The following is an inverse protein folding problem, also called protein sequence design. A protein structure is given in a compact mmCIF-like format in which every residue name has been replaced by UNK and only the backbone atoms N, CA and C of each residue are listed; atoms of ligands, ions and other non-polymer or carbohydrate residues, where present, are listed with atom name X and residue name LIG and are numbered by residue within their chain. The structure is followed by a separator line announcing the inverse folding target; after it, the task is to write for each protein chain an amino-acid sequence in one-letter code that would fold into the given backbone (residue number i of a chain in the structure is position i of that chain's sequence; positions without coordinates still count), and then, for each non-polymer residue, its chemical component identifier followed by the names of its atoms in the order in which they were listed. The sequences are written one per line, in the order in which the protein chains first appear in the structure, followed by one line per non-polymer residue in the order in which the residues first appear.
data_IF_293528965311
#
_entry.id   IF_293528965311
#
_cell.length_a   1.000
_cell.length_b   1.000
_cell.length_c   1.000
_cell.angle_alpha   90.00
_cell.angle_beta   90.00
_cell.angle_gamma   90.00
#
_symmetry.space_group_name_H-M   'P 1'
#
loop_
_entity.id
_entity.type
_entity.pdbx_description
1 polymer ?
#
# COMPACT_ATOMS: atom_id res chain seq x y z
N UNK A 1 -28.45 6.12 9.75
CA UNK A 1 -27.64 4.63 9.90
C UNK A 1 -26.46 4.67 8.88
N UNK A 2 -26.83 4.61 7.34
CA UNK A 2 -25.54 4.22 7.09
C UNK A 2 -23.62 4.84 7.15
N UNK A 3 -23.80 6.35 7.91
CA UNK A 3 -22.81 6.59 9.09
C UNK A 3 -22.50 5.66 9.89
N UNK A 4 -23.46 5.15 10.82
CA UNK A 4 -22.67 4.24 11.51
C UNK A 4 -22.46 3.00 11.45
N UNK A 5 -22.62 2.38 10.03
CA UNK A 5 -22.06 1.13 9.28
C UNK A 5 -20.97 1.21 8.87
N UNK A 6 -20.37 2.77 8.45
CA UNK A 6 -19.11 2.96 8.13
C UNK A 6 -18.12 2.69 8.99
N UNK A 7 -18.92 3.99 10.27
CA UNK A 7 -17.68 3.91 11.26
C UNK A 7 -17.83 2.67 12.16
N UNK A 8 -18.92 1.35 12.12
CA UNK A 8 -18.45 -0.11 12.59
C UNK A 8 -17.46 -0.82 11.27
N UNK A 9 -17.75 -0.82 10.34
CA UNK A 9 -16.07 -1.50 9.18
C UNK A 9 -15.45 -0.53 9.31
N UNK A 10 -14.58 0.28 9.93
CA UNK A 10 -13.36 1.14 10.54
C UNK A 10 -13.40 0.77 11.43
N UNK A 11 -14.38 0.56 12.53
CA UNK A 11 -13.55 -0.18 13.70
C UNK A 11 -13.54 -1.32 13.79
N UNK A 12 -13.87 -2.39 12.84
CA UNK A 12 -13.54 -3.96 12.77
C UNK A 12 -12.51 -4.01 11.60
N UNK A 13 -12.54 -2.90 10.88
CA UNK A 13 -11.07 -3.19 9.95
C UNK A 13 -9.52 -2.69 10.87
N UNK A 14 -10.01 -1.67 11.69
CA UNK A 14 -8.97 -1.35 12.54
C UNK A 14 -8.44 -2.03 13.41
N UNK A 15 -9.46 -3.18 14.36
CA UNK A 15 -9.83 -3.77 14.71
C UNK A 15 -8.78 -5.77 14.46
N UNK A 16 -8.87 -5.23 13.00
CA UNK A 16 -8.90 -6.79 12.51
C UNK A 16 -7.04 -6.37 12.16
N UNK A 17 -6.75 -5.01 12.11
CA UNK A 17 -4.95 -4.86 11.83
C UNK A 17 -4.16 -4.88 12.63
N UNK A 18 -4.83 -4.82 14.14
CA UNK A 18 -4.41 -5.05 15.66
C UNK A 18 -4.03 -6.54 15.78
N UNK A 19 -5.10 -7.15 15.43
CA UNK A 19 -5.17 -8.73 15.77
C UNK A 19 -4.15 -9.06 15.08
N UNK A 20 -4.11 -8.77 13.68
CA UNK A 20 -2.86 -9.60 12.26
C UNK A 20 -1.56 -9.17 12.84
N UNK A 21 -1.34 -7.98 13.65
CA UNK A 21 0.03 -7.71 14.19
C UNK A 21 0.39 -7.99 15.13
N UNK A 22 -0.68 -8.62 16.37
CA UNK A 22 -0.36 -9.17 17.78
C UNK A 22 -0.51 -10.71 17.27
N UNK A 23 -0.64 -10.96 16.36
CA UNK A 23 -0.85 -12.29 16.14
C UNK A 23 0.31 -12.83 15.33
N UNK A 24 1.13 -11.99 14.37
CA UNK A 24 2.29 -12.53 14.34
C UNK A 24 3.13 -11.90 15.00
N UNK A 25 3.21 -11.29 16.02
CA UNK A 25 4.33 -11.31 17.40
C UNK A 25 4.08 -12.28 17.92
N UNK A 26 3.35 -13.02 18.29
CA UNK A 26 3.21 -14.10 18.96
C UNK A 26 3.78 -15.06 18.52
N UNK A 27 3.37 -15.28 16.98
CA UNK A 27 4.26 -16.17 15.99
C UNK A 27 5.22 -16.10 15.79
N UNK A 28 5.97 -15.02 15.42
CA UNK A 28 7.33 -14.44 15.34
C UNK A 28 8.32 -15.26 16.79
N UNK A 29 7.93 -14.43 17.65
CA UNK A 29 8.68 -15.43 19.27
C UNK A 29 9.69 -15.57 18.86
N UNK A 30 10.20 -16.80 20.01
CA UNK A 30 11.59 -17.07 19.69
C UNK A 30 12.28 -17.37 19.07
N UNK A 31 11.72 -17.83 17.74
CA UNK A 31 12.34 -17.20 16.95
C UNK A 31 12.59 -16.46 15.92
N UNK A 32 13.18 -14.76 16.56
CA UNK A 32 13.94 -13.84 15.94
C UNK A 32 15.11 -13.92 15.80
N UNK A 33 15.77 -14.62 16.57
CA UNK A 33 17.33 -14.63 16.05
C UNK A 33 17.91 -15.83 14.89
N UNK A 34 16.87 -16.83 14.86
CA UNK A 34 16.78 -17.20 13.62
C UNK A 34 16.40 -16.73 12.57
N UNK A 35 15.54 -15.52 11.95
CA UNK A 35 14.45 -15.16 11.09
C UNK A 35 16.13 -14.32 10.76
N UNK A 36 16.82 -13.41 11.65
CA UNK A 36 17.58 -12.56 11.80
C UNK A 36 19.25 -13.35 10.70
N UNK A 37 19.26 -14.83 11.34
CA UNK A 37 20.65 -14.99 10.72
C UNK A 37 20.08 -15.72 9.15
N UNK A 38 18.32 -16.00 8.55
CA UNK A 38 18.04 -16.41 7.30
C UNK A 38 18.13 -14.98 6.60
N UNK A 39 18.01 -13.64 7.11
CA UNK A 39 18.55 -12.41 6.36
C UNK A 39 19.70 -12.59 5.72
N UNK A 40 20.75 -12.66 6.40
CA UNK A 40 22.53 -12.65 5.54
C UNK A 40 22.69 -13.61 4.87
N UNK A 41 22.23 -14.08 4.61
CA UNK A 41 22.41 -15.47 3.56
C UNK A 41 22.89 -15.03 2.05
N UNK A 42 22.29 -14.44 1.39
CA UNK A 42 21.40 -14.63 0.10
C UNK A 42 20.93 -13.35 -0.68
N UNK A 43 21.32 -12.34 -1.57
CA UNK A 43 20.61 -11.40 -2.13
C UNK A 43 19.21 -11.54 -2.34
N UNK A 44 19.03 -12.60 -2.98
CA UNK A 44 17.85 -13.23 -3.19
C UNK A 44 16.71 -13.14 -1.72
N UNK A 45 17.28 -14.27 -1.14
CA UNK A 45 16.63 -14.46 0.76
C UNK A 45 15.96 -12.85 0.93
N UNK A 46 17.48 -11.80 0.96
CA UNK A 46 16.91 -10.76 1.48
C UNK A 46 15.82 -9.79 0.84
N UNK A 47 15.62 -10.11 -0.37
CA UNK A 47 14.25 -9.42 -0.95
C UNK A 47 13.15 -10.58 -0.81
N UNK A 48 13.46 -11.68 -0.70
CA UNK A 48 12.01 -12.36 -0.37
C UNK A 48 11.44 -12.36 1.06
N UNK A 49 12.35 -12.11 2.33
CA UNK A 49 12.20 -11.95 3.38
C UNK A 49 11.62 -10.56 3.72
N UNK A 50 12.21 -9.45 2.34
CA UNK A 50 11.81 -7.82 2.80
C UNK A 50 10.05 -8.03 2.22
N UNK A 51 9.81 -8.77 1.06
CA UNK A 51 8.54 -8.91 0.76
C UNK A 51 7.47 -9.66 1.81
N UNK A 52 8.28 -10.83 3.03
CA UNK A 52 7.17 -11.61 3.58
C UNK A 52 7.45 -10.01 4.65
N UNK A 53 7.87 -9.86 5.40
CA UNK A 53 7.79 -8.32 6.32
C UNK A 53 7.27 -7.52 6.17
N UNK A 54 6.77 -7.15 4.77
CA UNK A 54 6.44 -5.73 4.41
C UNK A 54 5.32 -6.45 4.16
N UNK A 55 4.46 -7.33 3.84
CA UNK A 55 3.26 -8.11 3.31
C UNK A 55 3.09 -8.30 4.74
N UNK A 56 3.14 -8.20 5.80
CA UNK A 56 2.67 -8.45 7.48
C UNK A 56 2.27 -7.41 8.04
N UNK A 57 4.11 -6.17 8.19
CA UNK A 57 3.78 -5.19 8.58
C UNK A 57 2.71 -4.39 8.06
N UNK A 58 2.30 -4.76 7.00
CA UNK A 58 2.06 -3.46 5.92
C UNK A 58 2.04 -1.97 6.27
N UNK A 59 3.13 -1.16 6.84
CA UNK A 59 3.58 -0.56 7.13
C UNK A 59 4.77 -0.08 6.48
N UNK A 60 4.65 0.54 5.41
CA UNK A 60 6.35 0.81 4.92
C UNK A 60 7.44 1.52 5.60
N UNK A 61 6.51 2.23 6.44
CA UNK A 61 7.15 3.49 7.18
C UNK A 61 8.00 2.73 8.31
N UNK A 62 7.23 1.73 8.89
CA UNK A 62 7.79 1.23 9.95
C UNK A 62 8.84 0.03 9.21
N UNK A 63 8.83 -0.10 7.98
CA UNK A 63 9.68 -1.52 7.71
C UNK A 63 10.79 -0.75 7.37
N UNK A 64 10.68 0.63 6.89
CA UNK A 64 12.27 1.33 6.84
C UNK A 64 12.72 1.49 8.07
N UNK A 65 12.54 2.40 9.10
CA UNK A 65 12.70 2.60 10.43
C UNK A 65 13.25 1.11 10.96
N UNK A 66 12.90 0.42 10.95
CA UNK A 66 13.41 -1.07 11.53
C UNK A 66 14.34 -1.79 10.56
N UNK A 67 14.64 -1.40 9.06
CA UNK A 67 15.95 -1.74 8.77
C UNK A 67 17.05 -1.06 9.35
N UNK A 68 17.13 0.35 9.08
CA UNK A 68 17.74 1.40 9.29
C UNK A 68 18.12 1.11 11.02
N UNK A 69 17.35 0.43 11.90
CA UNK A 69 17.73 0.21 13.20
C UNK A 69 18.53 -1.39 13.48
N UNK A 70 18.34 -1.72 12.43
CA UNK A 70 18.96 -3.37 11.90
C UNK A 70 20.17 -2.71 11.69
N UNK A 71 20.54 -1.87 10.47
CA UNK A 71 22.20 -1.67 9.94
C UNK A 71 22.85 -1.08 11.03
N UNK A 72 22.05 -0.16 12.07
CA UNK A 72 22.66 0.65 12.83
C UNK A 72 23.10 -0.50 14.27
N UNK A 73 22.52 -1.73 14.70
CA UNK A 73 22.55 -2.85 15.67
C UNK A 73 23.95 -3.83 14.51
N UNK A 74 24.60 -3.55 13.72
CA UNK A 74 25.04 -4.22 12.43
C UNK A 74 24.98 -5.83 12.77
N UNK A 75 23.78 -5.63 12.48
CA UNK A 75 23.19 -7.14 11.99
C UNK A 75 22.68 -7.21 10.45
N UNK A 76 22.92 -5.85 10.05
CA UNK A 76 22.44 -6.31 8.69
C UNK A 76 23.09 -5.10 8.07
N UNK A 77 24.18 -5.56 6.55
CA UNK A 77 24.82 -5.08 5.69
C UNK A 77 24.18 -3.74 5.13
N UNK A 78 24.69 -2.86 4.62
CA UNK A 78 23.98 -1.43 3.56
C UNK A 78 23.26 -2.31 2.12
N UNK A 79 24.08 -3.54 1.91
CA UNK A 79 23.91 -3.94 0.65
C UNK A 79 22.45 -4.69 0.67
N UNK A 80 22.12 -5.99 1.85
CA UNK A 80 20.97 -6.80 2.06
C UNK A 80 20.22 -5.73 2.14
N UNK A 81 20.49 -4.52 3.15
CA UNK A 81 19.23 -3.67 3.25
C UNK A 81 18.59 -3.19 2.44
N UNK A 82 19.38 -2.69 0.98
CA UNK A 82 18.65 -2.33 -0.05
C UNK A 82 18.45 -3.52 -0.99
N UNK A 83 18.08 -4.61 -0.40
CA UNK A 83 17.53 -5.40 -0.98
C UNK A 83 16.48 -6.00 -0.12
N UNK A 84 16.15 -5.91 1.05
CA UNK A 84 15.24 -5.86 1.80
C UNK A 84 14.07 -4.52 1.05
N UNK A 85 14.55 -3.32 1.14
CA UNK A 85 13.62 -2.42 0.57
C UNK A 85 13.13 -2.63 -0.55
N UNK A 86 14.17 -3.11 -1.05
CA UNK A 86 13.20 -3.84 -2.73
C UNK A 86 12.45 -4.97 -2.53
N UNK A 87 12.96 -5.56 -1.56
CA UNK A 87 11.52 -6.62 -1.59
C UNK A 87 10.35 -5.92 -0.69
N UNK A 88 10.70 -4.93 0.24
CA UNK A 88 9.35 -4.56 0.93
C UNK A 88 8.11 -3.68 -0.32
N UNK A 89 8.64 -3.37 -1.15
CA UNK A 89 8.41 -2.42 -2.32
C UNK A 89 7.25 -3.78 -3.23
N UNK A 90 8.15 -4.76 -3.94
CA UNK A 90 7.39 -5.81 -4.39
C UNK A 90 6.30 -6.43 -3.17
N UNK A 91 6.32 -6.66 -1.92
CA UNK A 91 5.24 -7.21 -1.09
C UNK A 91 4.04 -6.34 -0.61
N UNK A 92 4.64 -4.62 -1.36
CA UNK A 92 2.98 -4.01 -1.34
C UNK A 92 2.10 -4.28 -2.53
N UNK A 93 2.81 -4.38 -3.64
CA UNK A 93 1.96 -4.73 -4.85
C UNK A 93 1.90 -6.31 -4.63
N UNK A 94 2.34 -7.31 -4.26
CA UNK A 94 1.83 -8.69 -4.11
C UNK A 94 0.87 -8.68 -3.44
N UNK A 95 0.88 -7.64 -2.42
CA UNK A 95 -0.38 -7.80 -0.99
C UNK A 95 -1.66 -6.75 -1.89
N UNK A 96 -1.37 -5.88 -3.03
CA UNK A 96 -2.44 -5.30 -3.36
C UNK A 96 -2.99 -6.02 -5.07
N UNK A 97 -2.06 -6.89 -5.30
CA UNK A 97 -2.66 -8.32 -6.52
C UNK A 97 -3.52 -8.81 -5.72
N UNK A 98 -3.13 -9.30 -4.59
CA UNK A 98 -3.87 -10.13 -3.61
C UNK A 98 -5.18 -9.90 -3.59
N UNK A 99 -5.35 -8.88 -3.16
CA UNK A 99 -7.05 -8.01 -2.74
C UNK A 99 -7.73 -7.91 -4.19
N UNK A 100 -6.91 -7.54 -5.15
CA UNK A 100 -7.33 -7.43 -6.63
C UNK A 100 -7.84 -8.65 -7.39
N UNK A 101 -7.24 -9.90 -6.67
CA UNK A 101 -8.12 -11.30 -7.23
C UNK A 101 -8.91 -11.41 -6.08
N UNK A 102 -10.37 -11.51 -6.36
CA UNK A 102 -11.58 -12.13 -5.86
C UNK A 102 -11.30 -12.74 -4.47
N UNK A 103 -10.57 -11.95 -3.56
CA UNK A 103 -10.58 -13.25 -2.32
C UNK A 103 -12.00 -12.96 -1.77
N UNK A 104 -13.46 -12.44 -1.97
CA UNK A 104 -14.22 -12.58 -1.33
C UNK A 104 -14.82 -14.10 -1.48
N UNK A 105 -14.83 -15.04 -1.47
CA UNK A 105 -15.20 -16.21 -1.10
C UNK A 105 -14.09 -16.86 0.24
N UNK A 106 -13.18 -16.52 0.27
CA UNK A 106 -12.15 -16.79 1.15
C UNK A 106 -12.58 -15.90 2.34
N UNK A 107 -12.82 -14.79 2.58
CA UNK A 107 -13.09 -14.13 3.60
C UNK A 107 -14.07 -14.96 4.66
N UNK A 108 -14.90 -15.44 4.75
CA UNK A 108 -15.98 -15.99 5.51
C UNK A 108 -14.97 -17.51 6.00
N UNK A 109 -14.33 -18.25 5.51
CA UNK A 109 -13.66 -18.82 5.79
C UNK A 109 -12.54 -18.60 6.84
N UNK A 110 -11.92 -17.81 6.34
CA UNK A 110 -10.83 -17.44 6.97
C UNK A 110 -11.16 -16.92 8.46
N UNK A 111 -12.75 -16.29 8.64
CA UNK A 111 -12.84 -15.91 9.90
C UNK A 111 -13.46 -17.02 10.47
N UNK A 112 -13.89 -18.09 10.16
CA UNK A 112 -14.26 -19.50 10.60
C UNK A 112 -12.84 -20.47 11.09
N UNK A 113 -12.21 -20.77 10.39
CA UNK A 113 -10.73 -20.79 10.66
C UNK A 113 -9.94 -20.03 11.88
N UNK A 114 -10.47 -18.89 11.51
CA UNK A 114 -9.28 -18.01 12.67
C UNK A 114 -9.93 -18.18 14.17
N UNK A 115 -11.84 -18.19 14.40
CA UNK A 115 -12.17 -18.50 15.39
C UNK A 115 -11.89 -19.70 16.06
N UNK A 116 -11.89 -20.79 15.48
CA UNK A 116 -11.53 -22.36 15.60
C UNK A 116 -10.40 -22.68 16.13
N UNK A 117 -9.32 -21.49 15.28
CA UNK A 117 -7.80 -22.03 15.65
C UNK A 117 -7.26 -21.32 17.24
N UNK A 118 -8.51 -20.28 16.98
CA UNK A 118 -8.54 -19.58 18.85
C UNK A 118 -8.71 -20.10 20.26
N UNK A 119 -9.74 -21.11 19.40
CA UNK A 119 -10.08 -22.12 20.73
C UNK A 119 -9.02 -23.15 20.92
N UNK A 120 -8.19 -23.69 19.76
CA UNK A 120 -7.24 -24.78 20.00
C UNK A 120 -5.80 -24.01 21.43
N UNK A 121 -6.12 -24.39 21.88
CA UNK A 121 -5.17 -24.33 23.39
C UNK A 121 -3.68 -23.89 23.66
N UNK A 122 -3.28 -24.54 22.01
CA UNK A 122 -1.35 -24.43 22.16
C UNK A 122 -1.37 -22.76 21.72
N UNK A 123 -0.17 -22.72 22.66
CA UNK A 123 0.16 -21.14 22.83
C UNK A 123 1.06 -21.37 20.90
N UNK A 124 1.65 -21.95 20.37
CA UNK A 124 2.24 -22.08 18.90
C UNK A 124 1.40 -21.60 17.57
N UNK A 125 0.14 -22.30 18.48
CA UNK A 125 -1.26 -21.76 16.92
C UNK A 125 -2.14 -20.89 17.83
N UNK A 126 -2.07 -20.55 18.73
CA UNK A 126 -2.67 -19.10 18.70
C UNK A 126 -2.24 -17.94 18.15
N UNK A 127 -1.38 -18.12 17.78
CA UNK A 127 -0.35 -16.53 16.73
C UNK A 127 -0.94 -16.81 15.51
N UNK A 128 -1.04 -17.83 14.60
CA UNK A 128 -1.22 -18.18 13.56
C UNK A 128 -3.04 -17.86 13.75
N UNK A 129 -3.65 -18.40 14.43
CA UNK A 129 -5.31 -18.37 14.64
C UNK A 129 -5.51 -16.63 14.90
N UNK A 130 -4.63 -15.78 15.53
CA UNK A 130 -4.98 -14.88 15.88
C UNK A 130 -4.84 -13.80 14.37
N UNK A 131 -3.48 -14.08 13.94
CA UNK A 131 -3.19 -13.84 12.42
C UNK A 131 -4.36 -13.95 11.72
N UNK A 132 -5.39 -15.11 10.83
CA UNK A 132 -5.58 -15.55 10.24
C UNK A 132 -7.48 -15.02 10.41
N UNK A 133 -7.71 -14.97 11.65
CA UNK A 133 -8.56 -13.84 12.46
C UNK A 133 -8.65 -12.56 11.97
N UNK A 134 -7.29 -12.21 11.93
CA UNK A 134 -7.27 -10.37 12.02
C UNK A 134 -7.46 -10.20 10.71
N UNK A 135 -6.71 -10.95 9.26
CA UNK A 135 -6.72 -11.13 8.25
C UNK A 135 -8.40 -11.25 7.66
N UNK A 136 -8.94 -11.74 8.20
CA UNK A 136 -10.54 -12.20 8.03
C UNK A 136 -11.75 -11.13 8.25
N UNK A 137 -11.13 -10.53 9.61
CA UNK A 137 -11.97 -9.35 10.06
C UNK A 137 -11.16 -7.87 9.54
N UNK A 138 -9.96 -8.04 8.70
CA UNK A 138 -9.63 -6.68 7.93
C UNK A 138 -10.30 -6.60 6.69
N UNK A 139 -10.68 -8.09 6.09
CA UNK A 139 -11.09 -8.09 4.88
C UNK A 139 -12.74 -7.60 4.75
N UNK A 140 -13.18 -8.25 5.86
CA UNK A 140 -15.17 -8.61 5.81
C UNK A 140 -15.24 -6.91 6.31
N UNK A 141 -14.49 -5.57 7.20
CA UNK A 141 -14.39 -5.00 7.48
C UNK A 141 -14.53 -3.62 5.97
N UNK A 142 -13.38 -3.96 5.22
CA UNK A 142 -13.29 -3.53 3.80
C UNK A 142 -14.54 -3.40 3.23
N UNK A 143 -15.29 -4.62 2.98
CA UNK A 143 -16.28 -5.32 2.41
C UNK A 143 -17.44 -4.09 2.72
N UNK A 144 -17.35 -3.88 4.39
CA UNK A 144 -19.05 -3.10 4.82
C UNK A 144 -18.47 -1.88 4.11
N UNK A 145 -17.18 -1.17 4.57
CA UNK A 145 -16.99 -0.18 3.79
C UNK A 145 -17.25 0.15 2.32
N UNK A 146 -16.87 -0.69 1.52
CA UNK A 146 -17.21 -0.77 -0.32
C UNK A 146 -18.39 -0.58 -0.39
N UNK A 147 -19.41 -1.29 0.49
CA UNK A 147 -20.75 -1.44 0.08
C UNK A 147 -21.59 -0.06 0.58
N UNK A 148 -20.95 0.05 1.84
CA UNK A 148 -21.45 1.86 2.23
C UNK A 148 -21.43 2.71 1.47
N UNK A 149 -19.93 2.62 1.41
CA UNK A 149 -19.02 3.72 0.28
C UNK A 149 -19.79 3.77 -1.14
N UNK A 150 -20.22 2.92 -1.48
CA UNK A 150 -21.17 3.02 -3.14
C UNK A 150 -22.49 3.48 -2.91
N UNK A 151 -23.00 3.10 -1.68
CA UNK A 151 -24.58 3.52 -1.30
C UNK A 151 -24.64 4.93 -1.27
N UNK A 152 -23.29 5.57 -0.33
CA UNK A 152 -23.08 7.23 -0.11
C UNK A 152 -22.86 7.76 -1.71
N UNK A 153 -22.20 7.10 -2.58
CA UNK A 153 -21.95 8.08 -3.30
C UNK A 153 -23.26 8.22 -4.57
N UNK A 154 -23.87 7.46 -4.11
CA UNK A 154 -25.33 7.21 -5.31
C UNK A 154 -26.18 8.91 -4.59
N UNK A 155 -26.34 8.93 -3.28
CA UNK A 155 -27.45 9.96 -2.75
C UNK A 155 -27.25 11.03 -3.17
N UNK A 156 -28.54 12.02 -3.97
CA UNK A 156 -28.47 13.22 -4.33
C UNK A 156 -27.81 14.71 -3.15
N UNK A 157 -27.82 13.86 -2.53
CA UNK A 157 -27.56 14.65 -0.97
C UNK A 157 -26.14 14.60 -0.57
N UNK A 158 -25.52 13.94 -1.25
CA UNK A 158 -23.73 13.74 -1.34
C UNK A 158 -22.97 14.27 -2.25
N UNK A 159 -23.46 14.61 -3.79
CA UNK A 159 -23.19 14.96 -5.01
C UNK A 159 -23.56 16.37 -5.08
N UNK A 160 -24.42 17.10 -4.39
CA UNK A 160 -24.41 18.18 -4.03
C UNK A 160 -23.58 19.05 -3.11
N UNK A 161 -22.64 18.35 -2.54
CA UNK A 161 -21.55 18.90 -1.84
C UNK A 161 -20.02 18.52 -2.80
N UNK A 162 -19.99 17.83 -3.84
CA UNK A 162 -18.97 18.35 -4.47
C UNK A 162 -19.02 19.29 -5.43
N UNK A 163 -19.77 20.41 -5.68
CA UNK A 163 -19.84 21.76 -6.62
C UNK A 163 -19.03 22.41 -5.08
N UNK A 164 -19.30 22.36 -4.39
CA UNK A 164 -18.90 23.63 -3.40
C UNK A 164 -17.07 23.05 -2.62
N UNK A 165 -16.75 21.60 -2.94
CA UNK A 165 -15.63 21.48 -2.84
C UNK A 165 -14.88 21.39 -4.27
N UNK A 166 -15.48 21.60 -4.88
CA UNK A 166 -15.04 21.91 -6.91
C UNK A 166 -14.80 23.88 -6.52
N UNK A 167 -14.53 24.03 -6.07
CA UNK A 167 -14.16 25.51 -5.84
C UNK A 167 -12.93 25.79 -6.26
N UNK A 168 -12.20 25.49 -7.64
CA UNK A 168 -11.75 25.71 -8.87
C UNK A 168 -10.36 26.52 -8.56
N UNK A 169 -9.45 26.34 -9.18
CA UNK A 169 -8.43 27.60 -9.62
C UNK A 169 -9.10 27.34 -11.47
N UNK A 170 -9.13 28.14 -11.99
CA UNK A 170 -9.90 28.40 -13.38
C UNK A 170 -8.90 27.85 -14.18
N UNK A 171 -8.99 26.71 -14.67
CA UNK A 171 -8.30 26.76 -16.01
C UNK A 171 -8.78 27.28 -17.35
N UNK A 172 -8.07 28.53 -17.18
CA UNK A 172 -8.14 29.57 -18.58
C UNK A 172 -8.78 28.50 -19.53
N UNK A 173 -9.52 28.38 -19.82
CA UNK A 173 -10.48 28.82 -21.15
C UNK A 173 -9.73 29.83 -22.01
N UNK A 174 -8.72 29.57 -22.73
CA UNK A 174 -7.90 30.27 -23.38
C UNK A 174 -9.08 30.11 -24.66
N UNK A 175 -9.51 31.21 -25.14
CA UNK A 175 -10.54 31.86 -26.23
C UNK A 175 -10.13 30.75 -27.02
N UNK A 176 -11.12 30.08 -27.94
CA UNK A 176 -10.67 29.69 -29.46
C UNK A 176 -10.97 30.97 -30.37
N UNK A 177 -9.87 31.79 -30.28
CA UNK A 177 -9.68 32.61 -31.65
C UNK A 177 -8.34 33.24 -31.33
N UNK A 178 -7.72 32.21 -32.57
CA UNK A 178 -6.28 33.20 -32.97
C UNK A 178 -5.22 33.43 -32.57
N UNK A 179 -4.23 32.05 -33.45
CA UNK A 179 -3.16 32.24 -33.26
C UNK A 179 -2.01 31.80 -31.84
N UNK A 180 -1.69 30.70 -32.04
CA UNK A 180 -0.31 29.95 -32.01
C UNK A 180 -0.16 28.94 -31.74
N UNK A 181 0.29 28.39 -32.92
CA UNK A 181 1.15 26.61 -32.92
C UNK A 181 2.05 26.14 -31.69
N UNK A 182 1.32 25.60 -30.37
CA UNK A 182 2.49 25.46 -29.68
C UNK A 182 2.66 23.58 -29.86
N UNK A 183 3.33 22.91 -30.88
CA UNK A 183 3.58 21.60 -31.01
C UNK A 183 3.94 21.11 -29.81
N UNK A 184 3.36 19.78 -29.34
CA UNK A 184 4.09 19.34 -28.29
C UNK A 184 4.81 18.07 -28.56
N UNK A 185 5.97 18.37 -29.27
CA UNK A 185 7.28 17.13 -29.61
C UNK A 185 7.64 16.48 -28.14
N UNK A 186 7.25 14.98 -27.75
CA UNK A 186 7.46 14.24 -27.05
C UNK A 186 8.61 13.67 -28.16
N UNK A 187 10.51 13.95 -27.69
CA UNK A 187 11.28 13.24 -27.78
C UNK A 187 11.59 11.95 -27.26
N UNK A 188 11.67 10.96 -27.53
CA UNK A 188 12.22 9.92 -26.82
C UNK A 188 13.94 9.44 -27.47
N UNK A 189 14.89 10.03 -26.31
CA UNK A 189 16.26 9.59 -27.30
C UNK A 189 16.53 8.54 -26.22
N UNK A 190 16.82 7.09 -27.08
CA UNK A 190 17.86 5.89 -26.59
C UNK A 190 19.21 6.33 -25.97
N UNK A 191 19.61 6.14 -25.82
CA UNK A 191 21.27 5.54 -25.08
C UNK A 191 21.76 5.63 -23.56
N UNK A 192 22.60 4.56 -23.74
CA UNK A 192 22.99 4.79 -22.55
C UNK A 192 23.10 5.19 -21.32
N UNK A 193 22.45 4.84 -20.04
CA UNK A 193 23.05 5.27 -18.58
C UNK A 193 22.18 5.23 -17.64
N UNK A 194 22.73 4.54 -16.50
CA UNK A 194 21.38 4.38 -15.09
C UNK A 194 21.81 6.00 -14.46
N UNK A 195 20.63 6.25 -13.95
CA UNK A 195 20.26 7.64 -12.92
C UNK A 195 20.01 8.88 -13.26
N UNK A 196 19.18 8.96 -12.78
CA UNK A 196 18.01 10.49 -12.54
C UNK A 196 17.15 10.68 -13.68
N UNK A 197 15.92 10.18 -13.00
CA UNK A 197 14.44 10.61 -13.78
C UNK A 197 14.18 11.87 -12.93
N UNK A 198 14.91 13.07 -13.87
CA UNK A 198 14.28 13.79 -13.66
C UNK A 198 13.52 14.62 -14.95
N UNK A 199 12.07 14.69 -14.57
CA UNK A 199 11.47 15.35 -16.10
C UNK A 199 11.07 16.43 -16.26
N UNK A 200 12.51 16.97 -17.03
CA UNK A 200 12.37 18.65 -16.94
C UNK A 200 12.03 18.77 -18.03
N UNK A 201 10.55 19.23 -18.18
CA UNK A 201 9.73 19.62 -19.09
C UNK A 201 10.56 21.13 -19.55
N UNK A 202 11.26 21.63 -20.93
CA UNK A 202 11.62 23.03 -21.55
C UNK A 202 10.62 23.19 -21.84
N UNK A 203 10.13 24.65 -21.98
CA UNK A 203 9.19 24.99 -23.04
C UNK A 203 10.08 26.39 -23.72
N UNK A 204 10.25 25.93 -25.32
CA UNK A 204 11.07 26.72 -25.65
C UNK A 204 10.20 28.03 -26.49
N UNK A 205 10.77 29.19 -25.85
CA UNK A 205 9.73 29.83 -26.83
C UNK A 205 10.67 30.34 -28.19
N UNK A 206 10.32 30.47 -28.98
CA UNK A 206 10.46 30.60 -30.51
C UNK A 206 9.97 32.02 -30.71
N UNK A 207 11.16 33.10 -30.57
CA UNK A 207 11.15 34.56 -30.90
C UNK A 207 9.56 35.06 -31.32
N UNK A 208 9.58 35.40 -30.49
CA UNK A 208 8.47 37.33 -31.10
C UNK A 208 8.87 37.80 -32.74
N UNK A 209 8.60 37.74 -33.56
CA UNK A 209 8.49 38.13 -34.82
C UNK A 209 7.43 39.19 -35.17
N UNK A 210 7.45 40.45 -35.01
CA UNK A 210 6.86 41.70 -35.14
C UNK A 210 6.19 41.40 -36.65
N UNK A 211 4.71 41.74 -36.80
CA UNK A 211 4.26 41.99 -37.93
C UNK A 211 3.43 43.69 -37.86
N UNK A 212 3.97 44.19 -39.21
CA UNK A 212 3.04 45.03 -39.19
C UNK A 212 1.80 44.86 -39.91
#
# INVERSE_FOLDING_TARGET
MQMLTVFGGLALFIYGMKLMSDGLHKAAGNRMRSILHFFSSNRFVAILSGTLVTAIVQSSSATTVMVVGFINAGLLNLLQSIGIIFGANIGTTVTAQLIAFDIEWLIMPAIILGVISCFISRPSWRGWGDTVLGFGLLFFGMSIMSTELKDLAENPGFISFFPDLQLRPARRQSASRGYFGCDWHRSYSDHDHPEQFGLQRYCHCLGCQRSD
#
